data_IF_798172820285
#
_entry.id   IF_798172820285
#
_cell.length_a   1.000
_cell.length_b   1.000
_cell.length_c   1.000
_cell.angle_alpha   90.00
_cell.angle_beta   90.00
_cell.angle_gamma   90.00
#
_symmetry.space_group_name_H-M   'P 1'
#
loop_
_entity.id
_entity.type
_entity.pdbx_description
1 polymer ?
#
# COMPACT_ATOMS: atom_id res chain seq x y z
N UNK A 1 -67.49 -10.07 -6.47
CA UNK A 1 -67.05 -9.54 -5.19
C UNK A 1 -67.99 -9.95 -3.84
N UNK A 2 -67.75 -10.75 -3.38
CA UNK A 2 -68.21 -11.76 -2.02
C UNK A 2 -67.45 -12.71 -1.79
N UNK A 3 -66.65 -13.14 -1.92
CA UNK A 3 -66.07 -14.25 -0.93
C UNK A 3 -64.80 -14.08 -0.35
N UNK A 4 -64.64 -13.16 -0.78
CA UNK A 4 -63.16 -12.78 -0.13
C UNK A 4 -62.70 -11.95 1.58
N UNK A 5 -64.34 -11.51 1.88
CA UNK A 5 -64.39 -11.06 3.10
C UNK A 5 -64.84 -11.62 4.37
N UNK A 6 -65.17 -13.06 4.42
CA UNK A 6 -65.25 -13.84 5.22
C UNK A 6 -64.29 -14.68 5.62
N UNK A 7 -63.09 -15.04 5.38
CA UNK A 7 -62.16 -15.25 5.53
C UNK A 7 -61.16 -14.83 6.86
N UNK A 8 -61.15 -13.05 6.61
CA UNK A 8 -60.43 -12.39 7.17
C UNK A 8 -60.93 -12.40 9.15
N UNK A 9 -62.16 -12.67 9.28
CA UNK A 9 -63.42 -12.55 10.49
C UNK A 9 -62.54 -13.92 11.73
N UNK A 10 -62.08 -14.75 11.39
CA UNK A 10 -62.01 -16.30 11.85
C UNK A 10 -60.88 -16.11 12.39
N UNK A 11 -59.83 -15.64 12.16
CA UNK A 11 -58.33 -15.04 12.51
C UNK A 11 -58.09 -14.34 13.57
N UNK A 12 -58.84 -13.33 13.83
CA UNK A 12 -58.88 -12.30 15.11
C UNK A 12 -59.71 -12.83 16.64
N UNK A 13 -60.16 -13.85 16.71
CA UNK A 13 -60.75 -14.41 17.69
C UNK A 13 -60.11 -15.63 18.67
N UNK A 14 -58.83 -15.88 18.31
CA UNK A 14 -58.21 -17.17 19.02
C UNK A 14 -56.80 -16.14 20.35
N UNK A 15 -56.58 -15.08 20.02
CA UNK A 15 -55.32 -14.31 20.64
C UNK A 15 -56.12 -13.91 21.89
N UNK A 16 -57.06 -13.46 22.09
CA UNK A 16 -57.55 -12.87 23.31
C UNK A 16 -57.78 -13.95 24.71
N UNK A 17 -57.36 -15.21 24.82
CA UNK A 17 -57.72 -15.77 25.71
C UNK A 17 -56.68 -16.59 26.54
N UNK A 18 -55.53 -16.06 26.16
CA UNK A 18 -54.47 -16.20 27.51
C UNK A 18 -53.45 -15.53 28.27
N UNK A 19 -54.36 -14.37 28.91
CA UNK A 19 -53.51 -13.42 29.63
C UNK A 19 -54.50 -13.34 31.17
N UNK A 20 -54.63 -14.38 31.73
CA UNK A 20 -55.20 -14.07 33.05
C UNK A 20 -55.31 -15.21 33.38
N UNK A 21 -54.14 -15.29 34.26
CA UNK A 21 -53.87 -16.08 35.52
C UNK A 21 -52.73 -16.14 36.01
N UNK A 22 -51.93 -15.37 37.27
CA UNK A 22 -50.94 -15.72 38.20
C UNK A 22 -51.25 -14.06 39.17
N UNK A 23 -51.92 -14.51 39.82
CA UNK A 23 -52.03 -13.56 40.87
C UNK A 23 -52.59 -14.42 42.40
N UNK A 24 -51.90 -15.16 43.10
CA UNK A 24 -51.83 -15.38 44.49
C UNK A 24 -50.43 -15.60 45.03
N UNK A 25 -50.92 -14.74 46.37
CA UNK A 25 -49.78 -14.12 47.38
C UNK A 25 -49.63 -15.80 48.01
N UNK A 26 -48.33 -15.85 48.27
CA UNK A 26 -47.62 -16.48 49.14
C UNK A 26 -46.45 -15.80 50.14
N UNK A 27 -47.20 -15.85 51.55
CA UNK A 27 -45.81 -14.97 52.35
C UNK A 27 -44.92 -16.23 53.09
N UNK A 28 -43.84 -15.96 53.06
CA UNK A 28 -42.92 -16.96 54.15
C UNK A 28 -41.47 -16.71 53.98
N UNK A 29 -41.05 -16.05 54.81
CA UNK A 29 -39.64 -16.15 55.53
C UNK A 29 -38.57 -16.50 54.87
N UNK A 30 -37.57 -15.53 55.55
CA UNK A 30 -36.20 -16.06 55.90
C UNK A 30 -35.00 -16.81 55.02
N UNK A 31 -34.60 -16.26 54.61
CA UNK A 31 -33.50 -17.11 53.81
C UNK A 31 -31.84 -16.15 52.79
N UNK A 32 -31.06 -16.16 53.34
CA UNK A 32 -29.57 -15.17 53.04
C UNK A 32 -29.26 -16.01 51.65
N UNK A 33 -29.23 -15.44 50.90
CA UNK A 33 -29.00 -15.44 49.68
C UNK A 33 -28.36 -14.71 48.24
N UNK A 34 -27.16 -14.86 48.27
CA UNK A 34 -26.32 -14.01 47.47
C UNK A 34 -26.75 -14.22 46.21
N UNK A 35 -27.09 -12.83 45.72
CA UNK A 35 -27.62 -12.90 44.11
C UNK A 35 -26.45 -12.71 43.52
N UNK A 36 -26.45 -13.70 42.55
CA UNK A 36 -25.34 -13.91 41.30
C UNK A 36 -25.36 -12.86 40.89
N UNK A 37 -24.75 -11.84 40.35
CA UNK A 37 -25.05 -10.62 39.01
C UNK A 37 -25.30 -11.31 38.05
N UNK A 38 -26.37 -10.94 37.61
CA UNK A 38 -26.71 -11.24 36.33
C UNK A 38 -26.46 -11.03 35.03
N UNK A 39 -25.58 -11.80 34.29
CA UNK A 39 -25.28 -11.43 33.22
C UNK A 39 -26.18 -10.98 32.68
N UNK A 40 -25.48 -9.44 32.27
CA UNK A 40 -26.43 -8.90 31.40
C UNK A 40 -26.56 -9.57 29.70
N UNK A 41 -27.39 -9.75 29.49
CA UNK A 41 -27.99 -10.40 28.12
C UNK A 41 -27.54 -9.69 27.12
N UNK A 42 -26.23 -9.60 26.62
CA UNK A 42 -25.79 -8.71 25.11
C UNK A 42 -26.89 -8.42 24.00
N UNK A 43 -28.02 -7.25 24.04
CA UNK A 43 -28.32 -7.35 23.11
C UNK A 43 -27.50 -7.73 21.71
N UNK A 44 -28.53 -8.80 20.52
CA UNK A 44 -27.80 -9.15 19.58
C UNK A 44 -27.41 -7.57 18.75
N UNK A 45 -26.31 -7.67 18.34
CA UNK A 45 -25.64 -6.53 17.22
C UNK A 45 -26.51 -6.09 16.26
N UNK A 46 -26.58 -4.89 16.51
CA UNK A 46 -27.71 -3.93 15.37
C UNK A 46 -26.70 -4.46 14.12
N UNK A 47 -27.63 -4.65 12.83
CA UNK A 47 -27.18 -4.64 11.56
C UNK A 47 -26.41 -3.36 11.32
N UNK A 48 -25.50 -3.25 10.26
CA UNK A 48 -24.75 -2.41 9.81
C UNK A 48 -24.30 -2.62 8.31
N UNK A 49 -24.01 -1.65 7.65
CA UNK A 49 -23.86 -1.49 6.57
C UNK A 49 -22.73 -0.28 6.32
N UNK A 50 -21.60 -0.50 5.82
CA UNK A 50 -20.65 0.25 5.61
C UNK A 50 -20.13 0.19 3.97
N UNK A 51 -20.15 1.39 3.35
CA UNK A 51 -19.22 2.09 2.74
C UNK A 51 -17.58 2.34 2.11
N UNK A 52 -17.08 1.49 1.60
CA UNK A 52 -15.83 1.49 1.31
C UNK A 52 -15.69 2.02 0.16
N UNK A 53 -15.14 2.97 -0.13
CA UNK A 53 -14.34 3.90 -1.31
C UNK A 53 -13.36 3.66 -1.85
N UNK A 54 -12.63 2.71 -2.79
CA UNK A 54 -11.31 1.97 -3.33
C UNK A 54 -11.20 3.09 -4.25
N UNK A 55 -9.79 3.50 -4.26
CA UNK A 55 -9.02 4.39 -5.20
C UNK A 55 -8.46 3.48 -6.54
N UNK A 56 -8.25 2.07 -6.24
CA UNK A 56 -8.01 0.67 -7.14
C UNK A 56 -8.71 0.22 -7.57
N UNK A 57 -8.65 0.34 -9.10
CA UNK A 57 -9.46 -0.45 -10.04
C UNK A 57 -8.97 -1.80 -10.24
N UNK A 58 -8.01 -2.06 -10.52
CA UNK A 58 -7.30 -3.42 -10.92
C UNK A 58 -7.38 -4.90 -9.97
N UNK A 59 -8.22 -4.52 -8.52
CA UNK A 59 -8.55 -5.38 -7.79
C UNK A 59 -10.15 -5.90 -8.35
N UNK A 60 -10.11 -7.16 -8.77
CA UNK A 60 -11.51 -8.20 -9.35
C UNK A 60 -12.68 -7.83 -8.11
N UNK A 61 -13.52 -7.89 -8.17
CA UNK A 61 -14.56 -8.62 -7.09
C UNK A 61 -14.25 -10.30 -6.27
N UNK A 62 -13.44 -10.54 -6.88
CA UNK A 62 -13.31 -11.76 -5.89
C UNK A 62 -12.04 -11.82 -5.36
N UNK A 63 -11.18 -10.59 -5.77
CA UNK A 63 -10.08 -10.61 -4.93
C UNK A 63 -10.67 -9.66 -3.39
N UNK A 64 -11.48 -8.58 -3.67
CA UNK A 64 -12.18 -8.33 -2.75
C UNK A 64 -12.98 -9.27 -1.33
N UNK A 65 -13.75 -10.35 -2.45
CA UNK A 65 -14.56 -10.91 -1.63
C UNK A 65 -13.36 -12.19 -0.94
N UNK A 66 -12.03 -12.49 -1.46
CA UNK A 66 -11.60 -13.16 -0.83
C UNK A 66 -10.60 -12.25 0.47
N UNK A 67 -10.10 -11.62 0.47
CA UNK A 67 -9.69 -10.41 1.37
C UNK A 67 -10.43 -9.58 2.06
N UNK A 68 -12.03 -9.33 2.16
CA UNK A 68 -11.95 -8.60 2.92
C UNK A 68 -13.91 -9.02 3.32
N UNK A 69 -14.58 -9.46 2.18
CA UNK A 69 -16.19 -9.33 2.32
C UNK A 69 -16.70 -10.84 2.78
N UNK A 70 -15.92 -11.65 2.35
CA UNK A 70 -16.12 -13.31 3.43
C UNK A 70 -15.09 -13.21 4.60
N UNK A 71 -13.69 -12.89 5.05
CA UNK A 71 -13.97 -13.02 6.12
C UNK A 71 -14.41 -11.80 6.90
N UNK A 72 -15.24 -10.51 6.43
CA UNK A 72 -15.86 -9.99 7.61
C UNK A 72 -17.13 -10.84 7.94
N UNK A 73 -18.07 -10.96 6.85
CA UNK A 73 -19.04 -12.03 6.85
C UNK A 73 -19.09 -13.15 8.13
N UNK A 74 -18.24 -13.25 7.91
CA UNK A 74 -17.91 -15.03 9.10
C UNK A 74 -17.12 -14.20 10.22
N UNK A 75 -16.83 -13.40 10.41
CA UNK A 75 -16.22 -12.62 11.91
C UNK A 75 -17.47 -12.07 12.38
N UNK A 76 -17.69 -11.04 11.77
CA UNK A 76 -19.46 -10.57 12.08
C UNK A 76 -20.36 -10.51 10.88
N UNK A 77 -21.25 -11.18 11.29
CA UNK A 77 -22.44 -11.33 10.32
C UNK A 77 -23.75 -10.38 9.71
N UNK A 78 -23.51 -9.01 10.96
CA UNK A 78 -24.55 -8.31 11.41
C UNK A 78 -23.81 -7.18 10.38
N UNK A 79 -22.58 -7.18 9.91
CA UNK A 79 -21.95 -6.10 9.19
C UNK A 79 -22.35 -6.24 7.52
N UNK A 80 -22.57 -5.48 6.93
CA UNK A 80 -22.50 -5.85 5.01
C UNK A 80 -21.23 -4.52 4.31
N UNK A 81 -20.55 -5.42 3.64
CA UNK A 81 -19.98 -4.21 3.08
C UNK A 81 -19.72 -3.88 1.90
N UNK A 82 -20.16 -2.80 1.52
CA UNK A 82 -20.34 -2.68 -0.05
C UNK A 82 -18.90 -1.91 -0.41
N UNK A 83 -18.07 -2.14 -1.71
CA UNK A 83 -17.08 -1.47 -1.98
C UNK A 83 -17.70 -0.86 -3.49
N UNK A 84 -17.49 0.65 -3.41
CA UNK A 84 -17.12 1.35 -4.54
C UNK A 84 -16.10 1.56 -5.12
N UNK A 85 -16.23 1.06 -6.49
CA UNK A 85 -14.78 1.41 -7.36
C UNK A 85 -14.96 2.91 -7.88
N UNK A 86 -13.44 2.94 -8.15
CA UNK A 86 -13.35 4.67 -8.87
C UNK A 86 -13.93 5.26 -10.42
N UNK A 87 -14.15 3.82 -11.41
CA UNK A 87 -14.10 4.29 -12.90
C UNK A 87 -12.65 5.01 -13.41
N UNK A 88 -13.16 5.28 -14.16
CA UNK A 88 -11.58 6.00 -14.95
C UNK A 88 -10.82 7.44 -14.23
N UNK A 89 -11.74 8.09 -13.25
CA UNK A 89 -11.45 9.23 -12.38
C UNK A 89 -11.38 9.06 -10.63
N UNK A 90 -10.54 8.57 -10.55
CA UNK A 90 -10.63 7.82 -8.66
C UNK A 90 -11.10 9.34 -7.86
N UNK A 91 -10.21 10.25 -7.87
CA UNK A 91 -10.20 11.39 -6.95
C UNK A 91 -11.42 12.16 -7.55
N UNK A 92 -11.85 12.49 -8.71
CA UNK A 92 -12.94 13.08 -9.10
C UNK A 92 -14.60 12.39 -8.36
N UNK A 93 -14.18 11.14 -8.76
CA UNK A 93 -15.89 9.99 -8.23
C UNK A 93 -16.14 9.98 -6.36
N UNK A 94 -14.80 9.85 -5.91
CA UNK A 94 -14.95 10.64 -4.26
C UNK A 94 -15.03 12.10 -4.28
N UNK A 95 -14.98 12.78 -4.92
CA UNK A 95 -15.26 14.50 -4.95
C UNK A 95 -16.73 14.80 -4.93
N UNK A 96 -17.10 13.34 -6.51
CA UNK A 96 -18.63 13.75 -6.23
C UNK A 96 -19.36 13.27 -5.20
N UNK A 97 -18.84 12.05 -5.23
CA UNK A 97 -19.94 11.29 -4.12
C UNK A 97 -19.80 12.07 -3.04
N UNK A 98 -18.99 12.72 -2.54
CA UNK A 98 -18.48 13.83 -0.96
C UNK A 98 -20.21 14.96 -1.67
N UNK A 99 -19.36 15.54 -2.58
CA UNK A 99 -20.39 16.61 -2.84
C UNK A 99 -21.90 16.28 -3.04
N UNK A 100 -22.68 15.02 -2.99
CA UNK A 100 -23.55 14.71 -3.58
C UNK A 100 -24.15 13.98 -1.96
N UNK A 101 -23.71 13.90 -0.67
CA UNK A 101 -23.67 13.62 0.45
C UNK A 101 -23.47 12.16 0.68
N UNK A 102 -23.15 11.11 -0.51
CA UNK A 102 -23.16 10.13 -0.05
C UNK A 102 -21.49 10.25 0.05
N UNK A 103 -21.23 10.00 1.30
CA UNK A 103 -20.06 10.39 2.08
C UNK A 103 -19.53 8.61 2.41
N UNK A 104 -18.95 7.98 1.97
CA UNK A 104 -18.12 6.52 2.35
C UNK A 104 -17.69 6.55 3.79
N UNK A 105 -17.55 5.27 4.51
CA UNK A 105 -17.72 5.19 5.83
C UNK A 105 -15.72 5.39 5.85
N UNK A 106 -15.07 4.10 4.56
CA UNK A 106 -13.62 3.83 4.55
C UNK A 106 -13.51 4.92 3.29
N UNK A 107 -12.42 5.20 3.30
CA UNK A 107 -11.61 5.40 1.84
C UNK A 107 -10.25 4.11 1.58
N UNK A 108 -10.04 3.40 0.79
CA UNK A 108 -9.05 2.84 0.57
C UNK A 108 -8.14 3.42 -0.39
N UNK A 109 -6.76 3.81 -0.24
CA UNK A 109 -6.11 4.27 -0.43
C UNK A 109 -4.80 3.75 -0.36
N UNK A 110 -3.47 4.44 -0.88
CA UNK A 110 -1.75 4.81 -0.46
C UNK A 110 -1.96 5.24 0.78
N UNK A 111 -0.52 4.72 1.14
CA UNK A 111 -0.53 5.21 2.89
C UNK A 111 0.43 6.90 2.44
N UNK A 112 0.69 6.73 1.42
CA UNK A 112 1.70 7.89 0.66
C UNK A 112 0.29 8.88 0.31
N UNK A 113 -0.58 8.87 0.68
CA UNK A 113 -1.95 9.86 -0.11
C UNK A 113 -2.40 10.58 1.38
N UNK A 114 -1.57 9.87 2.49
CA UNK A 114 -2.49 9.81 4.03
C UNK A 114 -3.05 11.65 3.79
N UNK A 115 -1.74 12.41 3.66
CA UNK A 115 -2.08 13.90 4.37
C UNK A 115 -3.56 14.68 3.36
N UNK A 116 -3.45 14.15 2.10
CA UNK A 116 -4.71 14.36 1.06
C UNK A 116 -5.67 13.97 1.54
N UNK A 117 -5.69 12.53 1.84
CA UNK A 117 -7.12 11.72 2.14
C UNK A 117 -7.62 12.82 3.56
N UNK A 118 -6.40 12.96 4.91
CA UNK A 118 -6.75 13.38 5.80
C UNK A 118 -7.67 15.04 5.49
N UNK A 119 -6.93 15.51 4.26
CA UNK A 119 -7.65 17.07 4.22
C UNK A 119 -8.99 16.68 3.62
N UNK A 120 -9.39 15.89 3.04
CA UNK A 120 -11.15 15.37 2.82
C UNK A 120 -12.02 15.00 3.89
N UNK A 121 -11.28 14.61 4.93
CA UNK A 121 -11.61 14.94 5.99
C UNK A 121 -12.02 13.25 6.39
N UNK A 122 -11.23 12.30 6.16
CA UNK A 122 -10.79 10.91 6.41
C UNK A 122 -9.66 10.85 7.57
N UNK A 123 -10.02 11.40 8.55
CA UNK A 123 -8.55 11.53 9.67
C UNK A 123 -8.88 10.99 10.80
N UNK A 124 -9.85 9.85 11.07
CA UNK A 124 -10.26 9.46 12.22
C UNK A 124 -9.01 8.45 12.79
N UNK A 125 -8.43 8.92 14.53
CA UNK A 125 -7.65 8.13 15.07
C UNK A 125 -7.95 6.49 15.43
N UNK A 126 -7.36 6.12 15.09
CA UNK A 126 -7.96 4.43 15.49
C UNK A 126 -7.36 4.16 16.46
N UNK A 127 -6.14 4.62 17.26
CA UNK A 127 -5.11 4.38 18.48
C UNK A 127 -6.32 3.68 19.83
N UNK A 128 -7.69 4.29 19.86
CA UNK A 128 -8.68 3.73 20.74
C UNK A 128 -9.57 2.72 20.00
N UNK A 129 -9.28 2.48 18.77
CA UNK A 129 -10.13 1.46 18.74
C UNK A 129 -9.58 0.51 18.87
N UNK A 130 -7.69 0.27 18.10
CA UNK A 130 -7.04 -0.82 18.44
C UNK A 130 -6.97 -1.08 20.15
N UNK A 131 -6.87 -0.19 20.63
CA UNK A 131 -7.03 -0.56 22.31
C UNK A 131 -8.37 -0.99 22.88
N UNK A 132 -9.37 -0.90 22.38
CA UNK A 132 -10.76 -1.35 22.24
C UNK A 132 -10.87 -2.58 22.03
N UNK A 133 -10.32 -2.78 21.02
CA UNK A 133 -10.35 -4.57 20.05
C UNK A 133 -9.50 -5.03 20.39
N UNK A 134 -8.21 -4.81 21.53
CA UNK A 134 -7.05 -5.78 21.85
C UNK A 134 -6.15 -5.74 20.48
N UNK A 135 -6.11 -4.76 19.89
CA UNK A 135 -4.90 -5.85 18.73
C UNK A 135 -3.56 -5.08 19.03
N UNK A 136 -2.87 -6.35 18.86
CA UNK A 136 -1.66 -6.40 19.19
C UNK A 136 -0.79 -6.04 17.63
N UNK A 137 -0.81 -4.90 17.69
CA UNK A 137 0.37 -4.35 16.74
C UNK A 137 1.70 -4.60 16.30
N UNK A 138 1.83 -5.36 17.55
CA UNK A 138 3.91 -5.71 17.41
C UNK A 138 4.41 -6.60 16.84
N UNK A 139 3.37 -7.36 16.05
CA UNK A 139 3.79 -8.21 14.48
C UNK A 139 3.65 -7.76 13.33
N UNK A 140 3.16 -6.58 13.39
CA UNK A 140 2.83 -5.50 12.12
C UNK A 140 4.00 -5.12 11.67
N UNK A 141 4.67 -4.31 10.16
CA UNK A 141 5.61 -4.02 10.23
C UNK A 141 5.50 -2.16 10.80
N UNK A 142 6.78 -2.48 11.62
CA UNK A 142 6.99 -1.47 13.40
C UNK A 142 7.27 -0.12 12.07
N UNK A 143 7.71 0.06 11.09
CA UNK A 143 8.50 0.74 10.29
C UNK A 143 7.30 1.49 9.26
N UNK A 144 6.08 0.87 9.22
CA UNK A 144 4.76 1.38 8.67
C UNK A 144 4.35 2.46 9.99
N UNK A 145 4.26 1.32 10.87
CA UNK A 145 3.50 2.05 12.15
C UNK A 145 4.35 3.32 11.84
N UNK A 146 5.50 3.61 12.28
CA UNK A 146 6.15 4.85 13.00
C UNK A 146 6.07 6.04 11.84
N UNK A 147 6.05 5.60 10.28
CA UNK A 147 5.59 6.67 9.31
C UNK A 147 4.44 7.12 9.44
N UNK A 148 3.36 6.04 9.75
CA UNK A 148 2.30 6.89 10.00
C UNK A 148 1.84 7.85 11.20
N UNK A 149 2.21 7.41 12.38
CA UNK A 149 2.34 7.82 13.49
C UNK A 149 3.41 9.49 12.98
N UNK A 150 4.03 9.39 12.18
CA UNK A 150 4.67 10.66 11.57
C UNK A 150 4.10 11.69 10.76
N UNK A 151 3.24 10.81 10.35
CA UNK A 151 2.15 11.71 9.46
C UNK A 151 1.33 12.37 10.10
N UNK A 152 0.95 12.05 11.51
CA UNK A 152 -0.01 12.35 12.43
C UNK A 152 0.76 13.48 13.41
N UNK A 153 -0.41 14.66 13.45
CA UNK A 153 0.17 16.17 14.11
C UNK A 153 0.69 15.34 15.85
N UNK A 154 -0.41 14.36 16.26
CA UNK A 154 -0.60 14.00 17.50
C UNK A 154 0.23 12.39 17.87
N UNK A 155 0.89 11.97 16.83
CA UNK A 155 1.50 10.69 16.39
C UNK A 155 0.37 9.88 16.50
N UNK A 156 -0.73 9.88 16.33
CA UNK A 156 -1.93 8.48 16.33
C UNK A 156 -2.01 8.43 15.05
N UNK A 157 -3.11 6.92 14.88
CA UNK A 157 -3.20 6.15 13.61
C UNK A 157 -4.16 6.33 13.03
N UNK A 158 -3.95 7.57 11.26
CA UNK A 158 -5.42 8.06 11.44
C UNK A 158 -5.12 7.41 9.77
N UNK A 159 -4.63 6.28 9.68
CA UNK A 159 -5.05 4.90 9.01
C UNK A 159 -4.18 3.88 9.37
N UNK A 160 -4.17 2.46 8.53
CA UNK A 160 -3.82 1.27 9.15
C UNK A 160 -3.84 0.60 7.83
N UNK A 161 -2.42 0.19 7.04
CA UNK A 161 -2.19 -0.58 5.93
C UNK A 161 -2.31 -2.07 6.30
N UNK A 162 -3.31 -2.78 5.49
CA UNK A 162 -3.73 -3.75 5.07
C UNK A 162 -2.56 -4.19 4.14
N UNK A 163 -1.99 -3.88 3.46
CA UNK A 163 -0.64 -4.06 2.64
C UNK A 163 0.38 -3.19 2.42
N UNK A 164 1.02 -4.21 2.73
CA UNK A 164 3.03 -2.91 2.24
C UNK A 164 3.49 -3.49 0.47
N UNK A 165 3.50 -2.30 -0.16
CA UNK A 165 4.80 -2.34 -1.49
C UNK A 165 6.01 -2.94 -1.15
N UNK A 166 6.40 -4.00 -1.82
CA UNK A 166 7.62 -4.55 -1.73
C UNK A 166 8.63 -3.76 -2.65
N UNK A 167 9.80 -3.72 -2.94
CA UNK A 167 10.88 -3.28 -4.18
C UNK A 167 12.08 -4.07 -4.14
N UNK A 168 12.08 -5.08 -5.45
CA UNK A 168 12.94 -6.50 -5.71
C UNK A 168 13.71 -6.10 -6.82
N UNK A 169 15.11 -6.65 -7.48
CA UNK A 169 15.52 -6.60 -8.20
C UNK A 169 15.25 -7.89 -9.19
N UNK A 170 14.29 -7.60 -10.34
CA UNK A 170 14.11 -8.44 -11.19
C UNK A 170 15.11 -8.50 -12.23
N UNK A 171 15.61 -10.04 -12.61
CA UNK A 171 16.35 -10.07 -14.03
C UNK A 171 16.02 -11.02 -14.66
N UNK A 172 16.21 -10.76 -16.17
CA UNK A 172 15.96 -11.83 -17.01
C UNK A 172 17.65 -12.79 -17.23
N UNK A 173 16.94 -14.33 -16.91
CA UNK A 173 18.16 -14.80 -16.75
C UNK A 173 19.00 -15.53 -18.39
N UNK A 174 17.72 -15.20 -19.73
CA UNK A 174 17.98 -15.78 -20.91
C UNK A 174 19.47 -14.67 -21.48
N UNK A 175 19.12 -13.40 -20.98
CA UNK A 175 20.23 -12.55 -20.79
C UNK A 175 21.51 -12.32 -20.32
N UNK A 176 20.89 -13.12 -18.93
CA UNK A 176 22.63 -13.45 -18.12
C UNK A 176 22.96 -14.59 -18.75
N UNK A 177 22.38 -15.73 -19.30
CA UNK A 177 22.95 -16.88 -19.64
C UNK A 177 23.63 -16.67 -21.16
N UNK A 178 22.88 -16.03 -22.09
CA UNK A 178 23.46 -15.55 -23.24
C UNK A 178 25.32 -14.82 -23.05
N UNK A 179 25.03 -13.56 -22.19
CA UNK A 179 26.56 -13.00 -21.93
C UNK A 179 27.14 -13.79 -20.70
N UNK A 180 27.13 -14.57 -20.33
CA UNK A 180 27.74 -15.78 -19.58
C UNK A 180 28.06 -14.90 -17.80
N UNK A 181 26.77 -13.82 -17.07
CA UNK A 181 26.98 -13.20 -16.57
C UNK A 181 26.71 -13.97 -15.13
N UNK A 182 27.03 -14.11 -14.05
CA UNK A 182 26.70 -14.92 -13.03
C UNK A 182 25.31 -13.93 -12.16
N UNK A 183 24.04 -15.08 -12.17
CA UNK A 183 22.84 -14.62 -11.59
C UNK A 183 23.14 -13.53 -10.06
N UNK A 184 22.26 -12.38 -10.26
CA UNK A 184 22.62 -11.89 -8.36
C UNK A 184 22.07 -12.26 -7.53
N UNK A 185 22.15 -12.16 -6.17
CA UNK A 185 21.85 -13.13 -4.99
C UNK A 185 21.35 -12.10 -4.03
N UNK A 186 20.59 -12.20 -3.21
CA UNK A 186 20.15 -11.49 -2.27
C UNK A 186 21.18 -11.00 -1.40
N UNK A 187 21.16 -9.10 -1.39
CA UNK A 187 21.84 -8.35 -0.43
C UNK A 187 22.97 -7.84 -1.92
N UNK A 188 23.05 -7.77 -2.42
CA UNK A 188 23.76 -7.64 -3.75
C UNK A 188 23.34 -5.90 -3.59
N UNK A 189 24.82 -5.41 -3.88
CA UNK A 189 25.16 -3.86 -3.76
C UNK A 189 24.85 -3.22 -5.31
N UNK A 190 24.46 -1.33 -5.18
CA UNK A 190 24.75 -0.95 -6.14
C UNK A 190 25.82 -1.00 -6.86
N UNK A 191 26.83 -1.17 -6.41
CA UNK A 191 28.35 -1.35 -7.03
C UNK A 191 28.75 -2.74 -8.03
N UNK A 192 28.06 -3.65 -6.85
CA UNK A 192 27.86 -4.77 -8.26
C UNK A 192 26.59 -5.12 -9.05
N UNK A 193 25.29 -4.36 -9.36
CA UNK A 193 24.89 -3.57 -10.06
C UNK A 193 25.35 -3.16 -11.42
N UNK A 194 25.91 -2.27 -11.21
CA UNK A 194 26.41 -1.10 -12.06
C UNK A 194 27.30 -2.29 -12.41
N UNK A 195 28.70 -2.86 -12.06
CA UNK A 195 29.38 -3.98 -12.75
C UNK A 195 28.61 -4.75 -13.91
N UNK A 196 27.43 -5.52 -12.95
CA UNK A 196 26.61 -6.55 -14.26
C UNK A 196 26.19 -5.61 -15.32
N UNK A 197 25.45 -4.05 -14.93
CA UNK A 197 24.98 -3.64 -15.83
C UNK A 197 25.89 -2.85 -17.27
N UNK A 198 27.38 -2.53 -16.75
CA UNK A 198 28.18 -2.52 -17.93
C UNK A 198 28.70 -3.77 -18.59
N UNK A 199 28.78 -4.56 -17.89
CA UNK A 199 28.96 -6.36 -18.83
C UNK A 199 27.78 -6.64 -19.50
N UNK A 200 26.42 -6.53 -19.20
CA UNK A 200 25.12 -6.85 -20.19
C UNK A 200 24.54 -5.80 -20.84
N UNK A 201 24.99 -4.46 -20.67
CA UNK A 201 24.64 -3.54 -21.75
C UNK A 201 25.36 -3.68 -23.09
N UNK A 202 24.69 -3.60 -24.33
CA UNK A 202 25.59 -4.45 -25.61
C UNK A 202 24.72 -3.91 -26.78
N UNK A 203 24.82 -3.98 -27.97
CA UNK A 203 24.01 -4.01 -29.36
C UNK A 203 25.08 -5.20 -29.34
N UNK A 204 24.05 -6.35 -29.97
CA UNK A 204 24.29 -7.52 -30.94
C UNK A 204 24.40 -7.17 -32.38
N UNK A 205 25.13 -7.97 -33.25
CA UNK A 205 25.33 -8.29 -34.51
C UNK A 205 24.08 -7.90 -35.80
N UNK A 206 22.68 -8.45 -34.75
CA UNK A 206 21.42 -8.22 -35.31
C UNK A 206 20.84 -6.96 -35.48
N UNK A 207 21.77 -5.86 -34.39
CA UNK A 207 21.18 -4.74 -33.87
C UNK A 207 20.56 -4.65 -33.17
N UNK A 208 20.02 -5.87 -31.93
CA UNK A 208 19.19 -5.68 -30.95
C UNK A 208 20.26 -5.30 -29.95
N UNK A 209 19.50 -4.49 -29.14
CA UNK A 209 20.07 -3.42 -27.78
C UNK A 209 19.38 -3.94 -26.86
N UNK A 210 20.73 -4.17 -25.89
CA UNK A 210 20.36 -4.90 -24.26
C UNK A 210 20.39 -3.83 -23.38
N UNK A 211 19.75 -3.54 -22.35
CA UNK A 211 20.04 -2.57 -21.58
C UNK A 211 19.95 -3.77 -20.16
N UNK A 212 21.27 -2.96 -19.34
CA UNK A 212 21.73 -3.86 -18.07
C UNK A 212 21.06 -3.72 -17.18
N UNK A 213 20.54 -2.64 -16.80
CA UNK A 213 19.85 -2.12 -15.48
C UNK A 213 18.93 -0.55 -16.04
N UNK A 214 17.74 -1.12 -15.42
CA UNK A 214 16.64 -0.14 -15.56
C UNK A 214 16.24 -0.15 -14.15
N UNK A 215 16.52 1.17 -13.23
CA UNK A 215 16.68 2.16 -12.01
C UNK A 215 15.15 2.70 -11.90
N UNK A 216 14.57 2.90 -12.88
CA UNK A 216 12.79 3.36 -12.63
C UNK A 216 12.66 5.03 -12.74
N UNK A 217 13.53 5.38 -11.21
CA UNK A 217 13.46 7.25 -10.99
C UNK A 217 15.03 7.01 -9.65
N UNK A 218 14.76 8.37 -9.70
CA UNK A 218 15.92 8.86 -8.63
C UNK A 218 15.54 8.39 -7.08
N UNK A 219 14.26 8.61 -6.77
CA UNK A 219 13.92 8.35 -5.39
C UNK A 219 14.07 6.78 -5.28
N UNK A 220 14.07 5.91 -6.61
CA UNK A 220 14.20 4.32 -5.90
C UNK A 220 16.03 4.27 -5.86
N UNK A 221 16.38 5.08 -6.47
CA UNK A 221 17.90 4.99 -5.98
C UNK A 221 18.31 5.26 -4.79
N UNK A 222 17.96 6.55 -4.03
CA UNK A 222 17.49 7.06 -2.88
C UNK A 222 16.94 6.46 -1.68
N UNK A 223 15.91 5.78 -1.88
CA UNK A 223 14.79 5.46 -0.97
C UNK A 223 15.20 4.64 0.24
N UNK A 224 16.77 3.88 -0.19
CA UNK A 224 17.17 2.79 0.95
C UNK A 224 17.92 3.45 1.78
N UNK A 225 18.36 4.98 1.58
CA UNK A 225 18.98 5.57 2.47
C UNK A 225 18.31 7.11 2.91
N UNK A 226 17.50 7.96 2.36
CA UNK A 226 16.85 8.69 2.53
C UNK A 226 15.75 8.67 1.68
N UNK A 227 14.98 9.35 2.13
CA UNK A 227 13.27 9.76 1.67
C UNK A 227 12.34 11.54 2.12
N UNK A 228 13.56 11.87 3.21
CA UNK A 228 13.55 13.41 3.77
C UNK A 228 13.87 14.17 2.44
N UNK A 229 13.21 15.18 1.71
CA UNK A 229 13.03 16.04 0.92
C UNK A 229 13.88 17.32 1.52
N UNK A 230 12.95 17.44 2.78
CA UNK A 230 13.29 19.26 3.78
C UNK A 230 13.77 18.70 4.96
N UNK A 231 14.65 19.60 5.21
CA UNK A 231 14.95 19.81 6.69
C UNK A 231 14.18 20.55 7.56
N UNK A 232 14.04 19.50 9.04
CA UNK A 232 12.88 19.49 9.68
C UNK A 232 12.79 20.49 10.73
N UNK A 233 14.21 20.86 10.38
CA UNK A 233 14.47 22.46 10.93
C UNK A 233 14.20 23.89 10.51
N UNK A 234 14.40 23.79 9.34
CA UNK A 234 13.98 25.55 8.73
C UNK A 234 12.68 24.75 7.47
N UNK A 235 12.53 23.60 6.92
CA UNK A 235 11.03 23.34 6.50
C UNK A 235 11.59 23.96 4.89
N UNK A 236 12.89 23.62 4.76
CA UNK A 236 13.45 23.82 3.37
C UNK A 236 13.74 23.10 2.58
N UNK A 237 13.40 22.68 1.55
CA UNK A 237 14.38 21.64 0.73
C UNK A 237 15.48 21.42 0.57
N UNK A 238 16.02 20.36 1.04
CA UNK A 238 17.83 19.83 1.06
C UNK A 238 18.24 18.31 0.82
N UNK A 239 18.30 18.76 -0.71
CA UNK A 239 18.70 17.47 -1.59
C UNK A 239 19.89 17.57 -1.59
N UNK A 240 20.76 18.07 -0.91
CA UNK A 240 22.26 18.19 -0.70
C UNK A 240 23.12 17.53 0.32
N UNK A 241 22.12 16.44 1.17
CA UNK A 241 22.47 15.68 1.97
C UNK A 241 23.38 14.85 1.61
N UNK A 242 24.36 13.90 2.09
CA UNK A 242 25.14 13.34 1.75
C UNK A 242 24.41 12.18 1.04
N UNK A 243 23.14 11.25 1.13
CA UNK A 243 22.53 10.47 1.00
C UNK A 243 21.89 10.71 -0.02
N UNK A 244 21.54 11.95 -0.54
CA UNK A 244 20.93 12.11 -2.10
C UNK A 244 22.50 12.32 -2.90
N UNK A 245 23.08 13.20 -2.24
CA UNK A 245 24.56 13.30 -3.26
C UNK A 245 24.70 11.66 -3.77
N UNK A 246 25.06 11.07 -3.24
CA UNK A 246 25.29 9.49 -3.09
C UNK A 246 24.64 8.68 -4.55
N UNK A 247 23.15 8.98 -3.78
CA UNK A 247 21.87 8.53 -4.86
C UNK A 247 21.87 9.51 -6.24
N UNK A 248 22.31 10.74 -6.63
CA UNK A 248 22.83 10.81 -7.83
C UNK A 248 23.79 10.91 -8.17
N UNK A 249 24.79 10.89 -7.61
CA UNK A 249 26.30 10.00 -7.84
C UNK A 249 26.17 8.88 -8.98
N UNK A 250 25.20 7.99 -8.31
CA UNK A 250 25.06 6.50 -8.53
C UNK A 250 24.20 6.40 -9.76
N UNK A 251 22.89 7.43 -9.96
CA UNK A 251 22.61 7.71 -11.51
C UNK A 251 23.47 8.03 -12.06
N UNK A 252 23.92 9.06 -11.81
CA UNK A 252 25.39 9.37 -12.75
C UNK A 252 26.12 8.51 -13.68
N UNK A 253 26.36 7.59 -12.67
CA UNK A 253 27.34 6.14 -12.77
C UNK A 253 26.59 5.29 -13.92
N UNK A 254 25.57 5.05 -13.82
CA UNK A 254 24.67 3.86 -14.38
C UNK A 254 23.83 5.14 -15.71
N UNK A 255 23.69 6.57 -15.70
CA UNK A 255 23.98 7.14 -16.87
C UNK A 255 25.08 7.29 -17.92
N UNK A 256 26.37 7.02 -16.73
CA UNK A 256 27.55 7.03 -18.30
C UNK A 256 27.68 5.98 -18.61
N UNK A 257 26.94 4.65 -18.45
CA UNK A 257 27.16 3.50 -18.92
C UNK A 257 26.86 3.69 -20.55
N UNK A 258 27.66 3.39 -21.82
CA UNK A 258 27.40 3.30 -22.78
C UNK A 258 26.05 2.44 -23.16
N UNK A 259 25.25 3.29 -23.43
CA UNK A 259 23.56 2.34 -23.90
C UNK A 259 23.00 2.07 -22.67
N UNK A 260 23.26 2.03 -21.96
CA UNK A 260 22.22 1.68 -20.73
C UNK A 260 21.17 2.57 -20.29
N UNK A 261 20.60 2.92 -21.26
CA UNK A 261 19.60 3.91 -21.70
C UNK A 261 18.72 3.54 -22.44
N UNK A 262 17.26 3.79 -22.04
CA UNK A 262 16.34 3.44 -23.64
C UNK A 262 16.34 5.05 -24.24
N UNK A 263 16.49 4.76 -25.69
CA UNK A 263 16.88 6.14 -26.73
C UNK A 263 15.52 6.91 -26.31
N UNK A 264 15.47 7.96 -26.31
CA UNK A 264 14.80 8.73 -25.35
C UNK A 264 14.85 10.82 -26.27
N UNK A 265 13.47 10.46 -27.11
CA UNK A 265 12.73 11.67 -27.13
C UNK A 265 12.74 12.34 -25.65
N UNK A 266 13.34 13.43 -24.93
CA UNK A 266 13.05 14.14 -24.00
C UNK A 266 11.84 14.11 -23.49
N UNK A 267 10.82 14.68 -24.93
CA UNK A 267 9.41 14.72 -23.76
C UNK A 267 8.61 13.43 -24.20
N UNK A 268 9.56 12.59 -24.51
CA UNK A 268 8.86 10.62 -23.55
C UNK A 268 9.59 9.67 -22.89
N UNK A 269 9.81 10.23 -21.88
CA UNK A 269 10.68 9.82 -20.74
C UNK A 269 9.19 9.24 -19.79
N UNK A 270 8.88 7.98 -20.37
CA UNK A 270 7.83 7.30 -19.15
C UNK A 270 8.39 7.14 -17.83
N UNK A 271 7.92 6.79 -17.08
CA UNK A 271 8.34 6.79 -15.41
C UNK A 271 8.82 5.31 -15.66
N UNK A 272 7.74 4.34 -16.05
CA UNK A 272 7.90 2.61 -16.16
C UNK A 272 8.51 2.29 -17.25
N UNK A 273 9.26 1.21 -17.90
CA UNK A 273 9.90 0.54 -18.97
C UNK A 273 9.35 -0.67 -18.05
N UNK A 274 8.77 -0.78 -17.18
CA UNK A 274 8.52 -2.35 -16.96
C UNK A 274 8.08 -3.19 -17.90
N UNK A 275 7.00 -2.91 -19.24
CA UNK A 275 7.13 -3.69 -20.06
C UNK A 275 8.53 -4.34 -21.29
N UNK A 276 9.28 -3.63 -20.81
CA UNK A 276 10.65 -3.47 -21.67
C UNK A 276 11.20 -4.92 -20.86
N UNK A 277 11.38 -5.04 -19.94
CA UNK A 277 11.42 -6.27 -18.72
C UNK A 277 10.94 -7.72 -19.21
N UNK A 278 9.56 -7.62 -19.27
CA UNK A 278 9.12 -8.64 -19.48
C UNK A 278 8.04 -8.76 -20.70
N UNK A 279 7.69 -8.24 -21.91
CA UNK A 279 7.52 -7.92 -23.22
C UNK A 279 8.31 -8.10 -24.16
N UNK A 280 9.30 -6.70 -23.65
CA UNK A 280 10.32 -6.95 -25.35
C UNK A 280 11.54 -7.39 -24.94
N UNK A 281 11.93 -7.80 -23.37
CA UNK A 281 12.46 -8.66 -22.83
C UNK A 281 14.13 -8.08 -23.13
N UNK A 282 14.08 -6.71 -23.44
CA UNK A 282 15.49 -6.14 -23.78
C UNK A 282 16.38 -5.49 -22.50
N UNK A 283 15.73 -5.43 -20.95
CA UNK A 283 16.50 -5.60 -20.29
C UNK A 283 16.96 -6.65 -18.99
N UNK A 284 18.13 -6.32 -18.70
CA UNK A 284 18.68 -8.02 -18.13
C UNK A 284 18.53 -7.32 -16.31
N UNK A 285 18.16 -5.89 -15.79
CA UNK A 285 17.92 -5.96 -14.78
C UNK A 285 16.95 -5.16 -14.48
N UNK A 286 16.20 -5.15 -13.72
CA UNK A 286 14.75 -3.83 -13.11
C UNK A 286 14.17 -4.04 -11.63
N UNK A 287 14.95 -2.70 -11.34
CA UNK A 287 14.50 -2.18 -9.90
C UNK A 287 13.05 -2.10 -10.09
N UNK A 288 11.92 -2.75 -9.83
CA UNK A 288 10.46 -2.09 -9.70
C UNK A 288 9.83 -2.45 -8.36
N UNK A 289 9.13 -2.34 -7.95
CA UNK A 289 8.11 -2.78 -6.80
C UNK A 289 7.05 -3.72 -7.65
N UNK A 290 6.49 -4.39 -6.80
CA UNK A 290 5.54 -5.22 -7.22
C UNK A 290 5.10 -5.66 -8.31
N UNK A 291 6.06 -6.00 -9.46
CA UNK A 291 5.89 -6.80 -10.82
C UNK A 291 5.72 -8.16 -10.48
N UNK A 292 5.89 -8.88 -9.71
CA UNK A 292 4.90 -10.33 -9.94
C UNK A 292 3.67 -10.45 -9.92
N UNK A 293 3.15 -8.91 -9.44
CA UNK A 293 1.22 -9.44 -8.94
C UNK A 293 0.86 -8.46 -10.43
N UNK A 294 2.31 -7.48 -10.77
CA UNK A 294 1.76 -6.75 -11.88
C UNK A 294 1.42 -7.07 -13.25
N UNK A 295 2.50 -8.16 -14.17
CA UNK A 295 2.23 -7.86 -15.55
C UNK A 295 3.41 -9.26 -15.84
N UNK A 296 3.84 -9.94 -14.71
CA UNK A 296 4.74 -11.60 -15.57
C UNK A 296 3.80 -12.48 -15.43
N UNK A 297 2.87 -12.32 -15.13
CA UNK A 297 1.74 -13.33 -15.51
C UNK A 297 0.91 -13.51 -16.98
N UNK A 298 1.22 -12.21 -17.59
CA UNK A 298 0.98 -12.20 -19.27
C UNK A 298 2.21 -12.88 -19.99
N UNK A 299 3.32 -13.50 -19.69
CA UNK A 299 4.54 -13.72 -20.11
C UNK A 299 4.85 -15.42 -19.65
N UNK A 300 4.23 -15.97 -19.84
CA UNK A 300 4.26 -17.35 -18.82
C UNK A 300 5.85 -17.92 -19.45
N UNK A 301 6.58 -17.68 -20.82
CA UNK A 301 7.63 -18.20 -21.41
C UNK A 301 9.11 -17.55 -21.04
N UNK A 302 8.83 -16.15 -20.24
CA UNK A 302 10.04 -15.52 -19.91
C UNK A 302 10.78 -16.22 -18.89
N UNK A 303 11.78 -16.06 -18.91
CA UNK A 303 12.88 -16.76 -18.08
C UNK A 303 13.33 -15.67 -16.81
N UNK A 304 12.58 -15.07 -16.28
CA UNK A 304 12.64 -14.16 -14.88
C UNK A 304 13.14 -14.88 -13.48
N UNK A 305 14.03 -14.49 -12.91
CA UNK A 305 14.27 -14.70 -11.00
C UNK A 305 14.59 -13.24 -10.62
N UNK A 306 14.17 -13.02 -9.09
CA UNK A 306 14.32 -11.75 -8.59
C UNK A 306 15.66 -12.59 -7.48
N UNK A 307 15.96 -10.94 -7.04
CA UNK A 307 16.66 -11.13 -5.55
C UNK A 307 15.83 -9.54 -5.14
N UNK A 308 16.79 -9.76 -3.64
CA UNK A 308 16.24 -8.38 -3.36
C UNK A 308 16.85 -6.73 -3.56
N UNK A 309 16.25 -5.79 -3.50
CA UNK A 309 16.67 -4.86 -3.96
C UNK A 309 17.71 -4.51 -3.57
N UNK A 310 18.71 -3.96 -4.49
CA UNK A 310 20.21 -3.47 -4.11
C UNK A 310 19.95 -2.51 -3.22
N UNK A 311 20.99 -2.46 -2.82
CA UNK A 311 21.55 -1.73 -1.46
C UNK A 311 22.78 -0.76 -1.53
N UNK A 312 23.47 -0.01 -0.89
CA UNK A 312 24.26 0.56 -0.47
C UNK A 312 25.16 -0.23 0.36
N UNK A 313 26.53 0.26 0.51
CA UNK A 313 27.47 -1.06 1.27
C UNK A 313 27.36 -0.50 2.55
N UNK A 314 27.11 1.17 2.57
CA UNK A 314 27.32 1.61 3.72
C UNK A 314 25.87 1.35 4.81
N UNK A 315 24.84 1.08 3.76
CA UNK A 315 23.62 0.80 4.22
C UNK A 315 22.56 -0.57 4.40
N UNK A 316 23.65 -1.58 4.62
CA UNK A 316 22.80 -2.77 4.56
C UNK A 316 21.83 -3.32 4.79
N UNK A 317 21.05 -3.78 3.99
CA UNK A 317 19.73 -4.63 4.34
C UNK A 317 18.71 -3.60 4.44
N UNK A 318 18.77 -2.69 3.65
CA UNK A 318 17.57 -1.35 4.04
C UNK A 318 17.42 -1.08 2.24
N UNK A 319 16.31 -0.83 2.32
CA UNK A 319 15.46 -1.08 0.67
C UNK A 319 14.33 -0.05 1.07
N UNK A 320 14.20 0.97 -0.13
CA UNK A 320 12.66 2.00 -0.11
C UNK A 320 11.73 0.89 0.32
N UNK A 321 10.92 1.76 1.27
CA UNK A 321 9.33 1.76 1.36
C UNK A 321 8.62 2.19 0.18
N UNK A 322 8.63 1.21 -0.80
CA UNK A 322 7.57 1.51 -1.79
C UNK A 322 5.67 1.52 -1.54
N UNK A 323 5.15 2.33 -0.87
CA UNK A 323 4.06 2.75 -0.02
C UNK A 323 3.49 1.45 0.37
N UNK A 324 2.25 1.64 0.51
CA UNK A 324 1.32 0.66 0.91
C UNK A 324 -0.77 0.58 0.93
N UNK A 325 -1.16 -0.24 0.64
CA UNK A 325 -2.59 0.08 0.40
C UNK A 325 -3.06 0.29 2.10
N UNK A 326 -3.41 0.83 2.23
CA UNK A 326 -4.35 1.64 3.93
C UNK A 326 -5.74 1.90 3.66
N UNK A 327 -6.55 1.46 4.64
CA UNK A 327 -7.87 1.94 5.03
C UNK A 327 -7.85 3.07 5.94
N UNK A 328 -8.71 4.07 5.34
CA UNK A 328 -8.57 5.53 6.04
C UNK A 328 -10.43 5.84 6.64
N UNK A 329 -10.58 6.09 8.03
CA UNK A 329 -12.03 6.03 8.38
C UNK A 329 -12.65 7.25 8.49
N UNK A 330 -13.43 7.53 8.14
CA UNK A 330 -14.56 8.80 8.14
C UNK A 330 -14.52 8.79 9.72
N UNK A 331 -14.68 10.49 10.40
CA UNK A 331 -14.67 10.37 11.99
C UNK A 331 -16.15 10.96 12.19
N UNK A 332 -16.71 11.13 10.79
CA UNK A 332 -18.22 10.86 10.95
C UNK A 332 -19.36 10.33 10.76
N UNK A 333 -18.51 8.71 10.87
CA UNK A 333 -19.37 7.77 10.23
C UNK A 333 -20.38 7.10 11.20
N UNK A 334 -21.33 7.28 11.08
CA UNK A 334 -22.37 6.80 11.57
C UNK A 334 -22.50 5.43 12.14
N UNK A 335 -21.60 4.60 11.66
CA UNK A 335 -21.21 3.55 11.99
C UNK A 335 -19.47 2.99 12.35
N UNK A 336 -18.96 3.91 13.03
CA UNK A 336 -18.12 3.94 13.10
C UNK A 336 -17.23 2.57 13.77
N UNK A 337 -18.07 1.87 14.87
CA UNK A 337 -17.17 0.67 15.23
C UNK A 337 -17.43 -0.62 13.77
N UNK A 338 -18.25 -0.66 13.03
CA UNK A 338 -18.88 -1.67 12.14
C UNK A 338 -17.46 -1.27 11.11
N UNK A 339 -16.85 0.08 10.62
CA UNK A 339 -16.06 0.30 9.94
C UNK A 339 -14.44 0.38 10.45
N UNK A 340 -14.47 0.07 12.13
CA UNK A 340 -13.13 -0.28 12.57
C UNK A 340 -13.31 -1.70 12.26
N UNK A 341 -14.23 -2.43 12.28
CA UNK A 341 -13.72 -4.06 12.14
C UNK A 341 -14.27 -4.02 10.82
N UNK A 342 -13.77 -3.77 10.03
CA UNK A 342 -13.83 -3.90 8.81
C UNK A 342 -12.17 -3.69 8.68
N UNK A 343 -11.47 -2.89 8.88
CA UNK A 343 -9.90 -2.79 9.29
C UNK A 343 -9.77 -3.78 9.87
N UNK A 344 -10.03 -4.40 11.40
CA UNK A 344 -9.78 -5.12 11.84
C UNK A 344 -9.67 -6.71 10.93
N UNK A 345 -10.32 -6.68 10.33
CA UNK A 345 -10.79 -7.99 9.24
C UNK A 345 -9.87 -7.82 8.59
N UNK A 346 -9.46 -6.69 7.83
CA UNK A 346 -8.53 -6.90 6.64
C UNK A 346 -7.05 -7.21 7.42
N UNK A 347 -6.88 -6.60 8.83
CA UNK A 347 -5.15 -6.89 9.74
C UNK A 347 -5.77 -8.35 9.81
N UNK A 348 -6.36 -9.31 10.15
CA UNK A 348 -6.66 -10.96 10.74
C UNK A 348 -5.93 -11.43 9.57
N UNK A 349 -5.07 -12.37 10.29
CA UNK A 349 -4.17 -13.58 9.61
C UNK A 349 -4.98 -14.08 8.26
N UNK A 350 -5.51 -14.22 8.18
CA UNK A 350 -6.89 -14.71 7.64
C UNK A 350 -6.70 -14.22 6.20
N UNK A 351 -7.10 -12.86 6.48
CA UNK A 351 -6.93 -11.95 5.43
C UNK A 351 -5.47 -11.52 4.57
N UNK A 352 -4.66 -11.69 5.80
CA UNK A 352 -3.33 -11.06 5.52
C UNK A 352 -2.55 -12.40 4.80
N UNK A 353 -2.74 -13.80 5.29
CA UNK A 353 -2.60 -15.19 4.32
C UNK A 353 -3.11 -15.03 2.81
N UNK A 354 -4.06 -14.45 2.51
CA UNK A 354 -4.93 -14.49 1.29
C UNK A 354 -4.18 -13.48 0.70
N UNK A 355 -3.87 -12.13 0.88
CA UNK A 355 -3.11 -10.70 0.83
C UNK A 355 -1.46 -11.07 0.16
N UNK A 356 -0.83 -12.27 1.09
CA UNK A 356 0.06 -12.52 0.52
C UNK A 356 0.28 -13.58 -0.41
N UNK A 357 -0.08 -14.76 -0.29
CA UNK A 357 -0.46 -15.81 -1.83
C UNK A 357 -0.79 -15.02 -3.19
N UNK A 358 -1.36 -13.83 -2.90
CA UNK A 358 -1.56 -12.80 -4.70
C UNK A 358 -1.08 -12.19 -4.65
N UNK A 359 0.94 -12.96 -3.71
CA UNK A 359 2.37 -11.27 -4.00
C UNK A 359 2.01 -9.94 -4.15
N UNK A 360 1.33 -10.39 -2.69
CA UNK A 360 1.14 -8.60 -2.06
C UNK A 360 2.40 -8.57 -0.92
N UNK A 361 2.77 -8.03 -0.27
CA UNK A 361 3.07 -7.74 0.27
C UNK A 361 2.51 -7.99 1.81
N UNK A 362 2.13 -8.73 2.88
CA UNK A 362 1.53 -8.19 3.50
C UNK A 362 2.20 -7.54 4.72
N UNK A 363 1.02 -6.40 5.77
CA UNK A 363 1.35 -5.82 6.55
C UNK A 363 1.56 -6.03 8.28
N UNK A 364 1.18 -7.55 7.78
CA UNK A 364 1.55 -8.49 9.23
C UNK A 364 2.24 -9.38 9.23
N UNK A 365 3.25 -9.87 9.79
CA UNK A 365 5.07 -10.03 9.24
C UNK A 365 5.20 -11.28 10.68
N UNK A 366 4.25 -12.45 9.74
CA UNK A 366 4.81 -13.35 10.49
C UNK A 366 5.33 -14.53 9.74
N UNK A 367 5.90 -15.63 10.14
CA UNK A 367 6.40 -16.59 9.16
C UNK A 367 5.09 -17.29 8.46
N UNK A 368 4.15 -17.48 9.05
CA UNK A 368 2.53 -17.85 8.31
C UNK A 368 2.81 -16.98 6.97
N UNK A 369 2.55 -15.68 7.24
CA UNK A 369 2.12 -14.88 6.38
C UNK A 369 3.27 -14.70 4.78
N UNK A 370 4.63 -14.47 5.87
CA UNK A 370 6.14 -14.23 4.60
C UNK A 370 5.89 -16.38 3.89
N UNK A 371 5.76 -16.79 4.30
CA UNK A 371 5.92 -18.45 3.84
C UNK A 371 5.01 -18.83 2.93
N UNK A 372 3.24 -18.06 3.18
CA UNK A 372 2.73 -17.86 1.94
C UNK A 372 2.63 -17.04 0.73
N UNK A 373 3.35 -16.15 0.82
CA UNK A 373 3.26 -14.84 -0.30
C UNK A 373 4.30 -15.80 -1.67
N UNK A 374 3.39 -15.42 -2.72
CA UNK A 374 3.13 -15.55 -3.82
C UNK A 374 2.63 -16.95 -4.14
N UNK A 375 1.91 -18.00 -3.00
CA UNK A 375 1.84 -19.06 -3.67
C UNK A 375 0.68 -19.27 -4.58
N UNK A 376 -0.31 -18.42 -4.87
CA UNK A 376 -1.19 -18.98 -5.62
C UNK A 376 -0.82 -18.03 -6.79
N UNK A 377 0.56 -17.85 -7.45
CA UNK A 377 0.72 -17.21 -8.97
C UNK A 377 1.65 -18.34 -9.42
N UNK A 378 1.29 -19.06 -10.12
CA UNK A 378 1.98 -20.07 -11.07
C UNK A 378 3.87 -19.91 -11.83
N UNK A 379 3.46 -18.60 -12.38
CA UNK A 379 4.27 -18.03 -12.88
C UNK A 379 5.67 -17.78 -11.51
N UNK A 380 5.40 -17.50 -10.37
CA UNK A 380 6.71 -17.22 -9.41
C UNK A 380 6.75 -18.33 -8.80
N UNK A 381 6.36 -20.08 -8.84
CA UNK A 381 6.66 -21.33 -8.96
C UNK A 381 8.54 -21.43 -9.06
N UNK A 382 9.03 -21.79 -8.03
CA UNK A 382 10.43 -22.05 -8.16
C UNK A 382 11.34 -20.23 -8.14
N UNK A 383 10.69 -19.65 -8.02
CA UNK A 383 11.53 -18.51 -7.96
C UNK A 383 11.82 -17.81 -6.61
N UNK A 384 12.92 -16.59 -6.69
CA UNK A 384 13.70 -16.46 -5.42
C UNK A 384 12.60 -15.76 -4.68
N UNK A 385 11.00 -15.83 -3.92
CA UNK A 385 9.51 -15.00 -3.77
C UNK A 385 10.28 -14.47 -2.56
N UNK A 386 11.10 -15.18 -2.36
CA UNK A 386 11.47 -14.53 0.01
C UNK A 386 12.41 -12.94 0.08
N UNK A 387 13.04 -12.85 -1.46
CA UNK A 387 13.69 -11.80 -1.56
C UNK A 387 12.48 -10.33 -1.40
N UNK A 388 11.51 -10.57 -1.40
CA UNK A 388 10.40 -9.32 -1.16
C UNK A 388 10.77 -9.34 0.43
N UNK A 389 11.07 -10.12 1.58
CA UNK A 389 11.25 -9.77 2.68
C UNK A 389 12.61 -9.92 3.39
N UNK A 390 13.75 -9.55 2.15
CA UNK A 390 15.14 -9.43 2.32
C UNK A 390 15.52 -8.59 3.67
N UNK A 391 15.16 -7.31 2.87
CA UNK A 391 15.27 -5.94 3.10
C UNK A 391 14.57 -5.63 4.28
N UNK A 392 14.92 -4.38 5.14
CA UNK A 392 13.81 -4.08 6.36
C UNK A 392 13.18 -2.43 5.22
N UNK A 393 12.04 -2.16 5.13
CA UNK A 393 12.10 -0.70 4.59
C UNK A 393 11.68 0.34 5.23
N UNK A 394 12.71 1.45 4.54
CA UNK A 394 12.58 2.82 5.01
C UNK A 394 11.68 3.65 4.30
N UNK A 395 11.01 4.17 5.44
CA UNK A 395 10.11 5.09 4.75
C UNK A 395 10.54 6.54 5.23
N UNK A 396 9.91 8.06 4.80
CA UNK A 396 10.38 9.26 5.16
C UNK A 396 10.52 9.57 7.32
N UNK A 397 11.06 9.79 7.81
CA UNK A 397 11.64 10.07 9.32
C UNK A 397 10.67 11.25 9.47
N UNK A 398 10.64 12.54 8.19
CA UNK A 398 10.26 14.32 8.57
C UNK A 398 8.96 13.78 7.49
N UNK A 399 7.95 13.38 7.34
CA UNK A 399 6.95 13.19 6.17
C UNK A 399 6.64 14.73 6.13
N UNK A 400 5.75 15.26 5.03
CA UNK A 400 5.07 16.40 5.13
C UNK A 400 4.32 16.29 4.18
N UNK A 401 3.29 17.06 3.83
CA UNK A 401 2.36 17.53 3.06
C UNK A 401 2.49 17.89 1.52
N UNK A 402 4.52 18.05 1.38
CA UNK A 402 4.57 18.56 0.59
C UNK A 402 5.73 17.53 -0.72
N UNK A 403 5.91 16.46 0.47
CA UNK A 403 6.90 15.02 -0.19
C UNK A 403 6.43 14.96 -1.95
N UNK A 404 5.01 14.74 -2.09
CA UNK A 404 4.62 14.16 -3.18
C UNK A 404 5.40 15.29 -4.21
N UNK A 405 4.82 16.44 -3.88
CA UNK A 405 5.30 17.71 -4.86
C UNK A 405 6.84 17.92 -5.17
N UNK A 406 7.51 17.47 -3.57
CA UNK A 406 9.31 17.10 -4.01
C UNK A 406 9.47 16.14 -5.06
N UNK A 407 9.11 14.93 -4.85
CA UNK A 407 9.33 13.73 -5.41
C UNK A 407 9.31 14.11 -6.55
N UNK A 408 8.00 14.51 -7.16
CA UNK A 408 7.96 14.66 -8.76
C UNK A 408 9.07 16.13 -9.23
N UNK A 409 9.37 16.86 -8.59
CA UNK A 409 10.38 17.99 -8.50
C UNK A 409 11.51 17.37 -9.27
N UNK A 410 11.82 16.55 -8.15
CA UNK A 410 13.31 16.09 -8.01
C UNK A 410 13.52 14.54 -9.18
N UNK A 411 12.58 14.12 -9.69
CA UNK A 411 12.14 13.35 -10.66
C UNK A 411 12.45 14.12 -11.94
N UNK A 412 11.62 15.24 -11.88
CA UNK A 412 12.12 15.93 -13.27
C UNK A 412 13.87 16.40 -13.52
N UNK A 413 14.15 17.02 -12.41
CA UNK A 413 15.30 17.42 -12.63
C UNK A 413 16.42 16.21 -12.51
N UNK A 414 15.96 15.72 -12.03
CA UNK A 414 17.23 14.47 -12.57
C UNK A 414 17.28 13.91 -13.79
N UNK A 415 16.38 14.28 -14.70
CA UNK A 415 16.31 13.67 -16.12
C UNK A 415 17.54 15.09 -16.52
N UNK A 416 17.51 15.93 -15.97
CA UNK A 416 19.30 16.61 -17.11
C UNK A 416 19.95 16.40 -16.54
N UNK A 417 20.53 15.44 -15.73
CA UNK A 417 21.82 14.47 -15.79
C UNK A 417 22.04 13.93 -17.06
N UNK A 418 21.11 13.31 -17.94
CA UNK A 418 20.72 12.82 -19.02
C UNK A 418 21.59 13.67 -20.39
N UNK A 419 21.27 14.88 -19.82
CA UNK A 419 21.68 16.28 -21.19
C UNK A 419 23.17 16.36 -20.53
N UNK A 420 23.64 15.90 -19.83
CA UNK A 420 25.34 16.27 -19.20
C UNK A 420 25.23 17.27 -17.93
N UNK A 421 24.03 17.73 -17.60
CA UNK A 421 24.00 18.78 -16.54
C UNK A 421 24.81 18.29 -15.19
N UNK A 422 25.64 18.80 -14.73
CA UNK A 422 26.63 18.73 -13.42
C UNK A 422 25.25 18.29 -12.02
N UNK A 423 25.85 17.65 -11.06
CA UNK A 423 25.39 16.85 -9.88
C UNK A 423 25.01 18.22 -8.78
N UNK A 424 25.69 19.11 -9.44
CA UNK A 424 25.22 20.56 -7.84
C UNK A 424 24.79 21.22 -8.41
N UNK A 425 24.82 21.41 -9.90
CA UNK A 425 23.26 22.48 -10.34
C UNK A 425 22.30 21.94 -10.44
N UNK A 426 22.04 20.09 -10.67
CA UNK A 426 20.87 19.90 -11.03
C UNK A 426 20.37 19.73 -9.30
N UNK A 427 20.72 18.82 -8.54
CA UNK A 427 20.74 19.31 -6.81
C UNK A 427 20.16 21.07 -6.25
N UNK A 428 21.15 21.90 -6.85
CA UNK A 428 20.88 23.00 -6.32
C UNK A 428 19.07 23.66 -6.94
N UNK A 429 19.34 23.53 -8.40
CA UNK A 429 17.98 23.89 -8.73
C UNK A 429 16.88 23.14 -8.74
N UNK A 430 16.92 21.77 -8.07
CA UNK A 430 15.41 21.24 -7.25
C UNK A 430 15.19 21.80 -6.27
N UNK A 431 15.94 22.02 -5.04
CA UNK A 431 16.20 22.93 -4.37
C UNK A 431 15.32 24.01 -4.07
N UNK A 432 15.98 24.86 -5.10
CA UNK A 432 15.14 26.06 -5.74
C UNK A 432 13.99 26.06 -6.03
N UNK A 433 13.28 25.09 -6.77
CA UNK A 433 12.54 25.08 -7.29
C UNK A 433 11.03 24.53 -6.54
N UNK A 434 11.65 23.46 -5.60
CA UNK A 434 11.06 22.55 -4.34
C UNK A 434 10.19 24.15 -3.70
N UNK A 435 11.29 24.94 -3.22
CA UNK A 435 10.85 25.81 -2.10
C UNK A 435 10.01 26.78 -2.97
N UNK A 436 10.22 27.55 -4.16
CA UNK A 436 9.40 28.13 -4.49
C UNK A 436 7.91 27.84 -4.49
N UNK A 437 8.16 27.15 -5.09
CA UNK A 437 6.53 26.10 -5.60
C UNK A 437 5.98 25.60 -4.09
N UNK A 438 6.78 25.08 -2.51
CA UNK A 438 5.76 25.04 -2.00
C UNK A 438 5.64 26.66 -1.39
N UNK A 439 6.20 27.77 -1.25
CA UNK A 439 5.82 28.72 -0.83
C UNK A 439 4.44 29.28 -1.60
N UNK A 440 4.43 28.98 -3.03
CA UNK A 440 3.07 29.15 -3.58
C UNK A 440 1.77 28.86 -3.27
N UNK A 441 2.20 27.13 -2.80
CA UNK A 441 0.84 26.51 -2.17
C UNK A 441 0.61 27.03 -0.91
N UNK A 442 1.66 27.24 -0.21
CA UNK A 442 1.25 27.84 1.30
C UNK A 442 0.58 29.60 1.08
N UNK A 443 0.96 30.16 -0.06
CA UNK A 443 0.39 31.65 0.09
C UNK A 443 -1.05 31.29 -0.90
N UNK A 444 -1.63 30.30 -1.17
CA UNK A 444 -2.70 29.88 -2.13
C UNK A 444 -3.64 29.69 -0.33
N UNK A 445 -3.03 28.76 0.42
CA UNK A 445 -4.19 28.21 1.49
C UNK A 445 -4.50 29.20 2.12
N UNK A 446 -4.16 30.54 1.87
CA UNK A 446 -4.40 31.96 2.86
C UNK A 446 -5.46 32.51 2.27
#
# INVERSE_FOLDING_TARGET
MSQIRKRLFRYLAVIAACSLMLSACGKGDGGDGSAEPSKDKEEPPKPAKVVAYSYWQEFSDEYWNAVLVEPLKKRYPHITLEIVKPGKNGTAKLMEMIAAGEIPDIVISDIGTAPGIADLGYNYDMTEMVKKHNMDLSKYDQAALDYIRALSKDGGLITLPYSTNFIALFYNKDIFDKFGAAYPKDGITFTEVVSLAKKLTRTESDGKHYIGFDHNSIHFLAGGITRDYFDPKTGKANLSTKEWRMAYELLSELIAIPGNRFPQDKDKITRWHNEDFYKTQIVAMAGVPNLISAGLQTVPDFRWDMTSYPVFKEYPRIAQAAGGRSLFINPNSKVLDAAFKVVETALSEESQIVISRNGEQPFLLTKETMDAFAQDLPHARGKNVKAAFYNKQNYPKHPTEYDGLALGIAYNHSLDLYAGKDINTVIRETEEDINRQVEQLKAAKK
#
